data_IF_636437698843
#
_entry.id   IF_636437698843
#
_cell.length_a   1.000
_cell.length_b   1.000
_cell.length_c   1.000
_cell.angle_alpha   90.00
_cell.angle_beta   90.00
_cell.angle_gamma   90.00
#
_symmetry.space_group_name_H-M   'P 1'
#
loop_
_entity.id
_entity.type
_entity.pdbx_description
1 polymer ?
#
# COMPACT_ATOMS: atom_id res chain seq x y z
N UNK A 1 10.71 11.95 -5.56
CA UNK A 1 9.58 11.41 -4.77
C UNK A 1 9.67 9.56 -5.92
N UNK A 2 8.86 9.91 -6.93
CA UNK A 2 9.40 8.37 -7.70
C UNK A 2 10.87 7.30 -7.35
N UNK A 3 11.69 7.75 -6.74
CA UNK A 3 12.91 7.22 -6.42
C UNK A 3 12.42 6.29 -4.79
N UNK A 4 11.93 7.05 -4.71
CA UNK A 4 11.89 6.94 -2.53
C UNK A 4 10.35 6.27 -2.88
N UNK A 5 9.10 6.46 -3.30
CA UNK A 5 8.09 5.43 -4.07
C UNK A 5 8.54 4.11 -3.91
N UNK A 6 9.68 4.05 -5.25
CA UNK A 6 9.67 2.19 -5.30
C UNK A 6 11.13 1.51 -4.07
N UNK A 7 12.04 2.39 -3.04
CA UNK A 7 12.21 1.65 -2.22
C UNK A 7 11.17 1.30 -1.23
N UNK A 8 9.92 2.16 -0.98
CA UNK A 8 8.75 2.21 0.00
C UNK A 8 7.85 0.91 -0.83
N UNK A 9 7.88 0.87 -1.89
CA UNK A 9 7.30 -0.40 -2.43
C UNK A 9 8.22 -1.53 -2.87
N UNK A 10 9.14 -1.82 -2.34
CA UNK A 10 10.27 -2.66 -2.21
C UNK A 10 9.86 -3.24 -0.41
N UNK A 11 10.15 -2.24 0.16
CA UNK A 11 9.99 -2.13 1.92
C UNK A 11 8.40 -2.94 2.10
N UNK A 12 7.73 -2.55 1.27
CA UNK A 12 6.23 -3.18 1.52
C UNK A 12 6.03 -4.50 0.66
N UNK A 13 6.96 -4.80 -0.35
CA UNK A 13 6.45 -6.20 -0.95
C UNK A 13 7.45 -7.19 -0.03
N UNK A 14 8.71 -7.06 0.41
CA UNK A 14 9.85 -8.07 0.98
C UNK A 14 8.62 -8.81 2.21
N UNK A 15 8.22 -8.26 3.38
CA UNK A 15 7.38 -8.94 4.19
C UNK A 15 6.31 -9.30 4.03
N UNK A 16 5.34 -9.08 3.24
CA UNK A 16 4.29 -9.93 2.74
C UNK A 16 4.66 -11.50 1.84
N UNK A 17 5.87 -11.51 1.41
CA UNK A 17 6.13 -12.45 0.71
C UNK A 17 6.38 -13.89 1.98
N UNK A 18 6.40 -13.71 3.18
CA UNK A 18 6.18 -14.42 4.37
C UNK A 18 4.74 -14.82 4.50
N UNK A 19 3.92 -14.35 4.31
CA UNK A 19 2.57 -14.52 4.18
C UNK A 19 2.05 -15.33 3.64
N UNK A 20 0.84 -16.57 4.13
CA UNK A 20 0.80 -17.84 3.52
C UNK A 20 0.09 -17.64 2.12
N UNK A 21 -0.61 -16.74 1.95
CA UNK A 21 -2.19 -16.17 1.29
C UNK A 21 -1.01 -15.87 -0.25
N UNK A 22 0.37 -15.33 -0.15
CA UNK A 22 1.68 -15.03 -1.23
C UNK A 22 2.11 -16.00 -1.44
N UNK A 23 2.52 -16.90 -0.68
CA UNK A 23 3.46 -17.98 -1.07
C UNK A 23 2.43 -19.24 -1.81
N UNK A 24 1.05 -19.34 -1.28
CA UNK A 24 -0.12 -19.94 -1.89
C UNK A 24 0.04 -19.52 -3.90
N UNK A 25 -0.58 -17.90 -3.70
CA UNK A 25 -0.50 -17.67 -4.87
C UNK A 25 0.82 -18.32 -5.92
N UNK A 26 2.17 -17.63 -5.26
CA UNK A 26 3.56 -18.05 -6.08
C UNK A 26 3.81 -19.59 -6.04
N UNK A 27 3.23 -20.43 -5.85
CA UNK A 27 3.03 -22.06 -6.05
C UNK A 27 1.63 -22.48 -7.09
N UNK A 28 0.61 -21.52 -6.92
CA UNK A 28 -0.12 -21.85 -7.84
C UNK A 28 0.69 -21.20 -9.58
N UNK A 29 0.60 -20.01 -9.25
CA UNK A 29 1.58 -19.31 -10.91
C UNK A 29 3.07 -20.62 -10.92
N UNK A 30 3.89 -21.24 -10.08
CA UNK A 30 4.54 -22.08 -10.35
C UNK A 30 4.80 -23.26 -10.95
N UNK A 31 3.33 -23.91 -10.44
CA UNK A 31 2.77 -24.68 -10.62
C UNK A 31 2.03 -24.71 -12.64
N UNK A 32 1.37 -23.62 -12.94
CA UNK A 32 1.09 -23.60 -14.27
C UNK A 32 2.26 -23.13 -15.12
N UNK A 33 3.32 -23.10 -14.47
CA UNK A 33 4.26 -23.07 -15.39
C UNK A 33 5.11 -24.35 -15.64
N UNK A 34 5.09 -25.15 -14.34
CA UNK A 34 5.23 -26.59 -15.19
C UNK A 34 4.60 -27.17 -16.11
N UNK A 35 3.21 -27.06 -16.26
CA UNK A 35 2.55 -27.77 -17.06
C UNK A 35 2.84 -27.27 -18.41
N UNK A 36 3.18 -26.03 -19.15
CA UNK A 36 3.39 -25.77 -20.49
C UNK A 36 5.07 -26.73 -20.47
N UNK A 37 5.38 -27.14 -20.04
CA UNK A 37 6.81 -28.11 -20.70
C UNK A 37 6.73 -29.26 -20.66
N UNK A 38 5.57 -30.06 -20.25
CA UNK A 38 5.54 -31.49 -20.43
C UNK A 38 4.52 -32.22 -20.69
N UNK A 39 3.82 -32.05 -21.89
CA UNK A 39 2.34 -32.77 -22.42
C UNK A 39 2.94 -34.07 -22.39
N UNK A 40 2.99 -35.01 -21.68
CA UNK A 40 3.29 -36.01 -21.70
C UNK A 40 3.81 -37.10 -20.07
N UNK A 41 3.39 -36.78 -18.77
CA UNK A 41 3.60 -37.37 -17.53
C UNK A 41 2.98 -37.57 -16.81
N UNK A 42 2.54 -38.20 -16.18
CA UNK A 42 1.20 -38.80 -14.73
C UNK A 42 1.59 -37.85 -13.93
N UNK A 43 0.36 -36.94 -13.47
CA UNK A 43 0.14 -36.61 -11.88
C UNK A 43 0.30 -37.79 -10.73
N UNK A 44 1.83 -37.66 -10.61
CA UNK A 44 1.68 -38.38 -8.97
C UNK A 44 3.45 -37.23 -8.83
N UNK A 45 3.02 -37.11 -7.37
CA UNK A 45 4.36 -36.12 -7.03
C UNK A 45 4.93 -34.27 -7.90
N UNK A 46 4.42 -33.59 -7.10
CA UNK A 46 5.33 -32.12 -7.83
C UNK A 46 6.21 -32.34 -6.99
N UNK A 47 7.41 -32.42 -7.80
CA UNK A 47 8.98 -31.67 -7.51
C UNK A 47 8.44 -30.47 -7.92
N UNK A 48 8.79 -29.34 -7.12
CA UNK A 48 9.37 -28.29 -7.19
C UNK A 48 11.35 -28.53 -7.41
N UNK A 49 11.66 -28.56 -8.61
CA UNK A 49 12.77 -28.28 -8.42
C UNK A 49 13.87 -26.21 -8.33
N UNK A 50 12.78 -26.30 -6.62
CA UNK A 50 13.51 -25.05 -5.94
C UNK A 50 14.42 -25.58 -5.17
N UNK A 51 16.03 -24.91 -5.29
CA UNK A 51 16.80 -24.75 -4.44
C UNK A 51 16.38 -24.31 -3.21
N UNK A 52 15.98 -25.17 -1.67
CA UNK A 52 15.97 -24.50 -0.90
C UNK A 52 17.49 -23.78 -0.33
N UNK A 53 17.16 -22.57 -0.07
CA UNK A 53 18.70 -21.87 0.93
C UNK A 53 17.99 -22.21 1.95
N UNK A 54 19.05 -23.14 3.14
CA UNK A 54 18.85 -23.18 4.32
C UNK A 54 19.37 -22.22 5.11
N UNK A 55 17.99 -21.08 5.14
CA UNK A 55 18.04 -20.12 6.18
C UNK A 55 17.18 -19.80 7.01
N UNK A 56 16.38 -20.47 7.85
CA UNK A 56 14.95 -19.94 8.62
C UNK A 56 14.13 -19.46 7.51
N UNK A 57 13.71 -18.88 6.46
CA UNK A 57 12.65 -18.74 5.70
C UNK A 57 12.56 -19.83 4.59
N UNK A 58 12.11 -20.09 3.46
CA UNK A 58 11.91 -21.00 2.69
C UNK A 58 11.40 -20.16 1.78
N UNK A 59 12.35 -19.09 0.45
CA UNK A 59 11.91 -18.64 -0.12
C UNK A 59 11.54 -19.39 -1.46
N UNK A 60 10.25 -19.20 -2.20
CA UNK A 60 10.15 -20.02 -2.84
C UNK A 60 10.70 -18.77 -4.34
N UNK A 61 11.63 -19.46 -5.19
CA UNK A 61 12.18 -18.94 -6.03
C UNK A 61 11.36 -19.62 -7.25
N UNK A 62 10.67 -19.30 -8.23
CA UNK A 62 9.87 -19.53 -9.41
C UNK A 62 10.70 -19.02 -10.63
N UNK A 63 11.30 -20.21 -10.94
CA UNK A 63 11.81 -19.79 -12.59
C UNK A 63 11.05 -20.22 -13.47
N UNK A 64 11.29 -19.59 -14.70
CA UNK A 64 9.92 -19.41 -16.00
C UNK A 64 8.60 -19.11 -15.69
N UNK A 65 8.48 -18.07 -14.85
CA UNK A 65 7.22 -17.65 -14.88
C UNK A 65 6.95 -16.33 -16.20
N UNK A 66 5.75 -16.40 -16.82
CA UNK A 66 5.55 -15.13 -17.56
C UNK A 66 5.40 -14.00 -17.15
N UNK A 67 5.65 -13.02 -17.51
CA UNK A 67 5.48 -11.60 -17.34
C UNK A 67 4.18 -11.39 -16.83
N UNK A 68 2.90 -11.87 -17.35
CA UNK A 68 1.53 -11.61 -16.81
C UNK A 68 1.80 -12.29 -15.01
N UNK A 69 2.33 -13.81 -15.29
CA UNK A 69 2.25 -13.79 -14.08
C UNK A 69 2.96 -13.10 -13.08
N UNK A 70 4.06 -12.85 -13.24
CA UNK A 70 5.02 -11.95 -12.38
C UNK A 70 4.31 -10.59 -12.08
N UNK A 71 3.94 -9.71 -12.71
CA UNK A 71 2.98 -8.84 -12.62
C UNK A 71 1.72 -9.30 -11.29
N UNK A 72 0.95 -10.22 -11.48
CA UNK A 72 -0.24 -10.29 -10.71
C UNK A 72 0.59 -10.72 -9.59
N UNK A 73 1.63 -11.62 -9.39
CA UNK A 73 2.31 -11.90 -8.21
C UNK A 73 3.14 -10.29 -7.27
N UNK A 74 3.69 -9.75 -7.90
CA UNK A 74 4.18 -8.44 -7.48
C UNK A 74 2.87 -7.46 -7.01
N UNK A 75 1.99 -7.57 -7.77
CA UNK A 75 1.12 -6.51 -7.46
C UNK A 75 0.17 -6.97 -6.34
N UNK A 76 -0.17 -8.55 -6.09
CA UNK A 76 -1.05 -9.08 -5.04
C UNK A 76 -0.05 -8.76 -3.53
N UNK A 77 0.99 -9.29 -3.82
CA UNK A 77 2.25 -9.50 -2.46
C UNK A 77 2.49 -7.99 -2.02
N UNK A 78 3.12 -6.96 -2.86
CA UNK A 78 3.09 -5.14 -2.83
C UNK A 78 2.01 -4.84 -2.45
N UNK A 79 0.48 -5.45 -2.16
CA UNK A 79 0.11 -4.47 -1.36
C UNK A 79 -0.78 -5.50 -0.35
N UNK A 80 -0.41 -6.70 -0.28
CA UNK A 80 -1.51 -7.67 0.50
C UNK A 80 -1.20 -7.38 2.44
N UNK A 81 -0.54 -6.27 2.55
CA UNK A 81 0.03 -6.08 4.03
C UNK A 81 -0.81 -4.60 4.30
N UNK A 82 -0.99 -4.14 3.14
CA UNK A 82 -1.64 -2.79 3.00
C UNK A 82 -0.80 -1.72 3.55
N UNK A 83 0.69 -1.87 3.45
CA UNK A 83 1.95 -0.99 3.63
C UNK A 83 2.03 -0.21 2.67
N UNK A 84 2.03 -0.38 1.60
CA UNK A 84 2.10 0.55 0.16
C UNK A 84 1.96 1.93 0.18
N UNK A 85 1.89 2.70 -0.51
CA UNK A 85 1.41 3.96 -0.66
C UNK A 85 0.24 4.09 -1.27
N UNK A 86 -0.41 5.53 -0.63
CA UNK A 86 -1.70 5.73 -1.10
C UNK A 86 -2.06 7.49 -1.71
N UNK A 87 -3.02 7.28 -2.91
CA UNK A 87 -2.86 8.92 -3.47
C UNK A 87 -4.74 9.17 -3.24
N UNK A 88 -4.36 10.45 -3.15
CA UNK A 88 -5.67 11.09 -2.84
C UNK A 88 -6.34 10.95 -3.80
N UNK A 89 -6.49 11.47 -4.98
CA UNK A 89 -7.34 11.64 -6.02
C UNK A 89 -7.55 10.39 -6.97
N UNK A 90 -6.38 9.35 -6.43
CA UNK A 90 -7.08 7.92 -7.31
C UNK A 90 -7.92 7.39 -5.81
N UNK A 91 -8.10 7.78 -5.25
CA UNK A 91 -8.27 7.09 -3.70
C UNK A 91 -8.16 5.69 -3.65
N UNK A 92 -6.64 5.28 -4.34
CA UNK A 92 -6.03 3.85 -3.93
C UNK A 92 -4.77 4.10 -3.72
N UNK A 93 -4.08 3.43 -4.83
CA UNK A 93 -2.78 2.98 -4.63
C UNK A 93 -1.89 2.87 -5.93
N UNK A 94 -0.77 3.92 -6.36
CA UNK A 94 0.13 3.78 -7.68
C UNK A 94 0.85 2.48 -7.26
N UNK A 95 2.03 2.91 -6.59
CA UNK A 95 3.16 2.12 -6.65
C UNK A 95 3.12 0.18 -6.77
N UNK A 96 2.10 0.09 -5.79
CA UNK A 96 1.93 -1.29 -5.75
C UNK A 96 1.36 -2.08 -7.44
N UNK A 97 0.45 -1.34 -8.28
CA UNK A 97 0.19 -1.25 -9.20
C UNK A 97 1.09 -0.84 -10.70
N UNK A 98 1.86 -0.22 -10.81
CA UNK A 98 2.31 0.87 -11.73
C UNK A 98 4.06 -0.17 -11.57
N UNK A 99 4.75 -0.39 -10.84
CA UNK A 99 6.00 -0.81 -10.27
C UNK A 99 5.78 -2.61 -10.58
N UNK A 100 4.92 -3.07 -9.55
CA UNK A 100 4.77 -4.55 -10.57
C UNK A 100 4.72 -4.76 -12.29
N UNK A 101 3.57 -4.09 -12.85
CA UNK A 101 4.08 -3.84 -13.88
C UNK A 101 5.23 -3.64 -14.78
N UNK A 102 6.06 -2.67 -14.14
CA UNK A 102 7.15 -1.84 -15.07
C UNK A 102 8.08 -3.64 -14.31
N UNK A 103 8.25 -3.86 -13.15
CA UNK A 103 9.39 -4.68 -13.14
C UNK A 103 9.38 -6.22 -13.69
N UNK A 104 7.73 -6.74 -13.92
CA UNK A 104 7.52 -7.57 -15.05
C UNK A 104 8.03 -7.72 -16.54
N UNK A 105 7.81 -6.09 -16.78
CA UNK A 105 7.96 -6.06 -18.40
C UNK A 105 9.71 -5.53 -18.69
N UNK A 106 10.25 -5.32 -17.88
CA UNK A 106 11.38 -4.89 -17.80
C UNK A 106 12.66 -5.60 -18.44
N UNK A 107 13.53 -4.72 -19.08
CA UNK A 107 14.55 -5.29 -19.82
C UNK A 107 15.56 -5.19 -20.13
N UNK A 108 16.88 -5.96 -19.83
CA UNK A 108 18.79 -5.46 -19.28
C UNK A 108 18.93 -4.37 -19.98
N UNK A 109 18.07 -3.76 -21.09
CA UNK A 109 19.08 -2.27 -21.40
C UNK A 109 17.84 -1.16 -20.86
N UNK A 110 16.94 -1.63 -20.37
CA UNK A 110 15.87 -0.51 -20.02
C UNK A 110 16.92 0.24 -18.33
N UNK A 111 16.99 1.79 -18.57
CA UNK A 111 17.45 2.95 -17.59
C UNK A 111 16.33 2.99 -16.40
N UNK A 112 17.24 3.66 -15.63
CA UNK A 112 16.85 3.77 -14.59
C UNK A 112 15.53 5.26 -14.76
N UNK A 113 16.48 6.24 -15.86
CA UNK A 113 15.29 7.20 -16.24
C UNK A 113 14.01 6.76 -17.08
N UNK A 114 14.48 5.83 -17.70
CA UNK A 114 13.09 5.10 -18.72
C UNK A 114 12.61 4.98 -17.83
N UNK A 115 12.46 3.91 -16.25
CA UNK A 115 11.97 3.47 -15.67
C UNK A 115 11.08 4.23 -15.02
N UNK A 116 11.61 5.55 -13.98
CA UNK A 116 10.87 6.04 -13.22
C UNK A 116 10.55 7.42 -14.03
N UNK A 117 10.30 7.40 -15.32
CA UNK A 117 10.00 8.48 -16.25
C UNK A 117 7.99 7.80 -16.34
N UNK A 118 8.21 6.11 -16.92
CA UNK A 118 7.41 5.55 -17.12
C UNK A 118 6.42 5.14 -16.00
N UNK A 119 6.62 5.08 -14.55
CA UNK A 119 6.20 5.14 -13.37
C UNK A 119 5.16 6.71 -12.83
N UNK A 120 6.38 8.07 -13.53
CA UNK A 120 5.51 8.98 -13.53
C UNK A 120 4.89 9.05 -14.20
N UNK A 121 4.34 8.19 -15.94
CA UNK A 121 3.56 9.05 -16.63
C UNK A 121 2.35 8.12 -16.37
N UNK A 122 2.16 6.78 -15.88
CA UNK A 122 1.45 5.64 -15.37
C UNK A 122 0.75 6.76 -14.02
N UNK A 123 1.42 6.87 -12.84
CA UNK A 123 0.92 7.96 -12.18
C UNK A 123 0.37 8.76 -12.24
N UNK A 124 0.62 9.73 -13.18
CA UNK A 124 -0.25 10.73 -13.62
C UNK A 124 -1.71 10.81 -14.49
N UNK A 125 -1.67 9.69 -14.86
CA UNK A 125 -3.00 9.52 -15.92
C UNK A 125 -3.62 8.96 -14.59
N UNK A 126 -3.20 8.21 -13.76
CA UNK A 126 -3.92 7.40 -12.73
C UNK A 126 -4.36 8.70 -12.01
N UNK A 127 -3.89 9.73 -11.60
CA UNK A 127 -4.41 10.47 -10.42
C UNK A 127 -5.05 11.69 -11.49
N UNK A 128 -4.73 11.73 -12.60
CA UNK A 128 -5.75 12.38 -13.20
C UNK A 128 -7.51 11.62 -13.52
N UNK A 129 -7.65 10.45 -13.56
CA UNK A 129 -8.65 9.94 -14.22
C UNK A 129 -9.49 9.64 -12.80
N UNK A 130 -8.24 9.40 -11.77
CA UNK A 130 -8.97 9.34 -10.20
C UNK A 130 -9.70 10.90 -9.81
N UNK A 131 -9.00 11.88 -9.89
CA UNK A 131 -9.82 12.99 -9.54
C UNK A 131 -10.76 13.37 -9.98
N UNK A 132 -10.85 13.47 -11.21
CA UNK A 132 -12.19 13.31 -12.66
C UNK A 132 -13.31 12.15 -12.08
N UNK A 133 -13.26 11.07 -11.47
CA UNK A 133 -14.45 10.12 -11.32
C UNK A 133 -14.77 10.34 -9.75
N UNK A 134 -13.76 10.64 -8.51
CA UNK A 134 -13.82 10.38 -7.16
C UNK A 134 -14.49 11.71 -6.59
N UNK A 135 -15.70 11.57 -5.49
CA UNK A 135 -16.09 10.58 -5.03
C UNK A 135 -16.95 9.38 -5.59
N UNK A 136 -17.31 9.83 -6.40
CA UNK A 136 -18.67 9.10 -7.13
C UNK A 136 -18.39 7.58 -7.48
N UNK A 137 -17.46 7.34 -8.09
CA UNK A 137 -16.60 6.10 -8.52
C UNK A 137 -16.24 4.85 -7.03
N UNK A 138 -15.99 5.55 -5.99
CA UNK A 138 -15.77 4.60 -4.72
C UNK A 138 -17.09 4.75 -4.03
N UNK A 139 -17.98 5.53 -4.53
CA UNK A 139 -19.20 5.74 -3.76
C UNK A 139 -20.17 4.43 -4.40
N UNK A 140 -19.67 4.60 -5.77
CA UNK A 140 -20.46 3.58 -6.04
C UNK A 140 -20.47 1.84 -6.09
N UNK A 141 -19.04 1.81 -5.04
CA UNK A 141 -18.75 0.61 -4.74
C UNK A 141 -17.10 -0.05 -5.95
N UNK A 142 -16.78 1.33 -6.14
CA UNK A 142 -15.70 0.13 -7.26
C UNK A 142 -14.10 0.74 -6.12
N UNK A 143 -13.44 -0.22 -6.43
CA UNK A 143 -12.27 -0.02 -6.15
C UNK A 143 -11.20 0.46 -7.06
N UNK A 144 -10.69 1.54 -7.00
CA UNK A 144 -9.95 2.33 -8.18
C UNK A 144 -8.63 1.54 -8.45
N UNK A 145 -7.92 1.05 -7.20
CA UNK A 145 -6.44 0.85 -7.46
C UNK A 145 -6.69 -0.45 -8.81
N UNK A 146 -7.46 -1.28 -8.40
CA UNK A 146 -8.26 -1.97 -10.06
C UNK A 146 -8.93 -1.74 -10.73
N UNK A 147 -9.63 -0.57 -11.24
CA UNK A 147 -10.12 -0.18 -11.81
C UNK A 147 -9.44 0.81 -13.12
N UNK A 148 -8.79 1.61 -12.70
CA UNK A 148 -7.63 2.59 -12.72
C UNK A 148 -6.27 2.04 -13.13
N UNK A 149 -6.06 1.96 -12.13
CA UNK A 149 -4.90 1.14 -12.25
C UNK A 149 -4.29 0.15 -13.16
N UNK A 150 -5.42 -0.49 -13.87
CA UNK A 150 -4.68 -1.35 -15.20
C UNK A 150 -4.63 -0.12 -16.33
N UNK A 151 -5.43 0.64 -16.87
CA UNK A 151 -5.03 1.67 -17.65
C UNK A 151 -3.62 2.74 -17.21
N UNK A 152 -3.41 2.66 -16.16
CA UNK A 152 -1.76 3.31 -15.40
C UNK A 152 -0.74 2.78 -16.19
N UNK A 153 -1.08 0.90 -15.56
CA UNK A 153 0.22 0.26 -15.97
C UNK A 153 0.10 0.02 -17.15
N UNK A 154 -0.91 -0.16 -17.72
CA UNK A 154 -0.61 0.24 -19.45
C UNK A 154 0.14 1.38 -20.18
N UNK A 155 -0.28 2.62 -19.83
CA UNK A 155 0.51 3.78 -19.96
C UNK A 155 2.09 3.71 -19.67
N UNK A 156 2.17 3.44 -18.33
CA UNK A 156 3.74 2.86 -17.66
C UNK A 156 4.20 2.37 -18.59
N UNK A 157 3.66 1.44 -18.88
CA UNK A 157 4.55 0.33 -19.76
C UNK A 157 4.60 0.84 -21.15
N UNK A 158 3.20 1.68 -21.84
CA UNK A 158 3.53 2.06 -23.22
C UNK A 158 4.48 3.29 -23.22
N UNK A 159 4.80 3.82 -21.87
CA UNK A 159 6.28 5.28 -21.93
C UNK A 159 7.31 4.81 -22.06
N UNK A 160 7.20 3.11 -21.00
CA UNK A 160 8.78 2.56 -21.37
C UNK A 160 9.04 1.87 -22.59
N UNK A 161 8.34 1.50 -23.07
CA UNK A 161 8.48 1.25 -24.41
C UNK A 161 8.56 1.83 -25.95
N UNK A 162 7.95 3.18 -25.52
CA UNK A 162 7.79 4.38 -26.18
C UNK A 162 6.76 4.53 -27.20
N UNK A 163 5.86 3.67 -26.55
CA UNK A 163 4.53 3.75 -27.68
C UNK A 163 4.27 4.97 -27.61
N UNK A 164 3.53 5.50 -28.47
CA UNK A 164 2.54 7.12 -28.90
C UNK A 164 1.78 7.17 -29.84
N UNK A 165 0.73 8.02 -30.09
CA UNK A 165 -0.25 7.65 -31.12
C UNK A 165 -1.20 6.72 -31.07
N UNK A 166 -1.07 6.10 -32.43
CA UNK A 166 -2.41 4.65 -32.37
C UNK A 166 -2.17 3.60 -31.58
N UNK A 167 -0.94 3.32 -31.54
CA UNK A 167 -0.71 1.87 -30.46
C UNK A 167 -0.25 2.28 -29.53
N UNK A 168 -0.52 3.46 -28.58
CA UNK A 168 -0.46 3.60 -27.38
C UNK A 168 -2.37 3.67 -27.00
N UNK A 169 -2.87 4.32 -28.04
CA UNK A 169 -4.43 4.07 -27.81
C UNK A 169 -4.95 2.91 -28.28
N UNK A 170 -4.65 1.94 -28.97
CA UNK A 170 -5.11 0.24 -29.01
C UNK A 170 -4.49 -0.13 -27.47
N UNK A 171 -3.10 0.37 -27.11
CA UNK A 171 -2.67 -0.44 -25.58
C UNK A 171 -3.60 0.05 -24.23
N UNK A 172 -4.20 1.18 -24.29
CA UNK A 172 -5.17 1.64 -23.43
C UNK A 172 -6.54 1.30 -23.70
N UNK A 173 -6.99 1.12 -25.01
CA UNK A 173 -8.07 0.60 -25.11
C UNK A 173 -7.90 -0.67 -24.68
N UNK A 174 -7.23 -1.96 -24.84
CA UNK A 174 -7.23 -3.34 -24.71
C UNK A 174 -7.27 -3.38 -23.04
N UNK A 175 -6.33 -2.11 -22.47
CA UNK A 175 -6.18 -2.44 -20.62
C UNK A 175 -7.58 -1.71 -20.64
N UNK A 176 -7.99 -0.64 -20.89
CA UNK A 176 -9.68 0.05 -20.36
C UNK A 176 -10.57 -1.15 -20.32
N UNK A 177 -10.85 -2.61 -21.38
CA UNK A 177 -11.90 -2.97 -21.22
C UNK A 177 -11.44 -3.92 -20.09
N UNK A 178 -10.34 -4.22 -19.80
CA UNK A 178 -10.36 -5.16 -18.04
C UNK A 178 -10.81 -5.05 -16.90
N UNK A 179 -10.89 -3.57 -17.22
CA UNK A 179 -11.18 -2.18 -15.70
C UNK A 179 -12.13 -3.59 -15.06
N UNK A 180 -11.48 -3.91 -13.68
CA UNK A 180 -12.59 -4.91 -12.63
C UNK A 180 -11.86 -4.19 -11.03
N UNK A 181 -12.92 -4.90 -10.26
CA UNK A 181 -12.17 -4.75 -8.76
C UNK A 181 -13.02 -3.98 -8.15
N UNK A 182 -13.83 -4.55 -6.74
CA UNK A 182 -15.22 -3.76 -6.17
C UNK A 182 -14.74 -3.39 -4.51
N UNK A 183 -14.80 -2.53 -4.01
CA UNK A 183 -14.48 -1.91 -3.13
C UNK A 183 -15.00 -3.07 -1.70
N UNK A 184 -16.18 -3.32 -1.95
CA UNK A 184 -16.70 -4.76 -0.74
C UNK A 184 -15.52 -5.58 -0.24
N UNK A 185 -14.52 -6.36 -0.94
CA UNK A 185 -12.98 -6.98 -1.00
C UNK A 185 -12.59 -6.62 0.17
N UNK A 186 -12.53 -5.10 0.56
CA UNK A 186 -11.75 -4.08 1.66
C UNK A 186 -11.68 -4.82 3.14
N UNK A 187 -10.21 -5.19 3.81
CA UNK A 187 -10.81 -5.85 4.66
C UNK A 187 -10.32 -7.37 4.04
N UNK A 188 -10.34 -8.08 3.21
CA UNK A 188 -10.01 -9.21 2.71
C UNK A 188 -8.60 -9.58 1.74
N UNK A 189 -8.37 -10.94 1.31
CA UNK A 189 -7.32 -11.26 0.63
C UNK A 189 -7.16 -10.27 -1.07
N UNK A 190 -9.00 -10.35 -1.32
CA UNK A 190 -9.76 -10.00 -2.55
C UNK A 190 -9.03 -8.28 -2.91
N UNK A 191 -8.73 -7.86 -1.82
CA UNK A 191 -8.73 -6.24 -1.73
C UNK A 191 -7.01 -6.27 -2.64
N UNK A 192 -6.09 -7.18 -2.09
CA UNK A 192 -4.87 -6.91 -2.58
C UNK A 192 -4.54 -7.60 -4.56
N UNK A 193 -5.49 -8.83 -4.18
CA UNK A 193 -5.42 -9.03 -5.72
C UNK A 193 -6.25 -8.40 -6.36
N UNK A 194 -6.72 -7.28 -6.53
CA UNK A 194 -6.96 -6.16 -7.24
C UNK A 194 -5.94 -5.12 -7.84
N UNK A 195 -5.20 -5.47 -6.89
CA UNK A 195 -3.92 -4.48 -7.48
C UNK A 195 -3.29 -5.45 -8.38
N UNK A 196 -2.62 -7.08 -7.92
CA UNK A 196 -2.16 -8.10 -9.03
C UNK A 196 -2.95 -8.10 -9.76
N UNK A 197 -4.13 -8.23 -10.28
CA UNK A 197 -4.69 -8.41 -11.18
C UNK A 197 -4.61 -6.83 -12.16
N UNK A 198 -4.74 -5.80 -11.58
CA UNK A 198 -4.60 -4.48 -12.38
C UNK A 198 -3.39 -4.51 -13.10
N UNK A 199 -2.05 -4.70 -12.60
CA UNK A 199 -0.71 -4.82 -12.84
C UNK A 199 -0.54 -5.61 -14.41
N UNK A 200 -1.50 -7.08 -13.84
CA UNK A 200 -1.33 -8.35 -14.62
C UNK A 200 -2.11 -7.83 -16.05
N UNK A 201 -3.22 -7.23 -15.72
CA UNK A 201 -3.80 -6.98 -17.54
C UNK A 201 -3.79 -6.04 -18.09
N UNK A 202 -2.71 -4.76 -17.33
CA UNK A 202 -1.85 -4.21 -18.19
C UNK A 202 -1.16 -4.56 -18.66
N UNK A 203 0.14 -5.98 -18.49
CA UNK A 203 0.72 -6.27 -19.16
C UNK A 203 0.15 -7.28 -19.68
N UNK A 204 -0.67 -7.62 -19.76
CA UNK A 204 -1.22 -8.63 -20.48
C UNK A 204 -1.79 -7.95 -22.08
N UNK A 205 -2.60 -6.54 -21.77
CA UNK A 205 -2.90 -5.88 -23.04
C UNK A 205 -1.53 -5.37 -23.62
N UNK A 206 -0.29 -5.20 -22.97
CA UNK A 206 0.82 -5.04 -23.93
C UNK A 206 1.31 -6.13 -24.93
N UNK A 207 1.58 -7.41 -24.10
CA UNK A 207 1.63 -8.74 -24.45
C UNK A 207 0.56 -9.27 -25.96
N UNK A 208 -0.89 -8.73 -25.84
CA UNK A 208 -1.73 -9.04 -26.66
C UNK A 208 -1.49 -8.17 -28.05
N UNK A 209 -1.06 -6.93 -27.66
CA UNK A 209 -0.74 -5.80 -28.29
C UNK A 209 0.28 -6.14 -29.22
N UNK A 210 1.56 -6.87 -28.87
CA UNK A 210 2.84 -6.74 -29.36
C UNK A 210 2.88 -8.62 -29.98
N UNK A 211 1.99 -9.70 -29.64
CA UNK A 211 2.55 -10.83 -30.48
C UNK A 211 1.08 -11.34 -31.06
N UNK A 212 0.27 -10.64 -31.28
CA UNK A 212 -1.64 -10.91 -31.93
C UNK A 212 -1.34 -9.85 -32.79
N UNK A 213 -2.30 -10.08 -33.91
CA UNK A 213 -3.02 -9.07 -34.88
C UNK A 213 -4.53 -8.77 -34.59
N UNK A 214 -4.43 -8.77 -33.03
CA UNK A 214 -6.16 -8.11 -32.21
C UNK A 214 -6.27 -6.62 -32.87
N UNK A 215 -7.75 -6.64 -33.76
CA UNK A 215 -7.98 -5.16 -33.69
C UNK A 215 -8.89 -4.21 -32.64
N UNK A 216 -8.18 -3.63 -32.16
CA UNK A 216 -8.82 -2.99 -31.00
C UNK A 216 -9.28 -1.48 -31.22
N UNK A 217 -10.41 -1.08 -30.30
CA UNK A 217 -10.45 0.89 -30.58
C UNK A 217 -9.00 1.30 -30.81
N UNK A 218 -9.13 2.83 -31.36
CA UNK A 218 -7.99 3.29 -30.47
C UNK A 218 -8.80 4.48 -29.85
N UNK A 219 -9.83 4.67 -29.66
CA UNK A 219 -10.63 5.80 -28.81
C UNK A 219 -11.32 4.83 -27.31
N UNK A 220 -10.46 4.51 -26.19
CA UNK A 220 -10.55 4.17 -25.16
C UNK A 220 -11.67 5.14 -24.26
N UNK A 221 -11.49 6.10 -24.71
CA UNK A 221 -12.15 7.35 -23.70
C UNK A 221 -13.22 8.51 -24.42
N UNK A 222 -13.68 7.50 -25.66
CA UNK A 222 -15.06 7.86 -26.73
C UNK A 222 -16.27 8.67 -25.26
N UNK A 223 -16.17 9.43 -25.71
CA UNK A 223 -17.31 10.32 -24.67
C UNK A 223 -18.78 10.19 -24.97
N UNK A 224 -19.21 8.95 -25.59
CA UNK A 224 -20.74 8.77 -25.46
C UNK A 224 -20.80 7.14 -25.19
N UNK A 225 -19.39 6.49 -25.62
CA UNK A 225 -19.46 5.36 -24.84
C UNK A 225 -18.05 4.17 -24.56
N UNK A 226 -17.28 5.50 -24.11
CA UNK A 226 -15.98 5.18 -23.65
C UNK A 226 -15.78 4.96 -22.23
N UNK A 227 -14.68 4.85 -21.59
CA UNK A 227 -14.26 3.78 -20.12
C UNK A 227 -14.92 5.03 -19.03
N UNK A 228 -14.67 6.15 -19.60
CA UNK A 228 -15.52 7.33 -18.26
C UNK A 228 -16.50 7.08 -18.60
N UNK A 229 -17.49 7.74 -19.58
CA UNK A 229 -18.97 7.17 -19.25
C UNK A 229 -19.41 5.88 -19.08
N UNK A 230 -18.94 4.95 -19.10
CA UNK A 230 -19.18 3.43 -18.58
C UNK A 230 -19.58 3.24 -17.29
N UNK A 231 -17.95 3.61 -16.67
CA UNK A 231 -17.41 3.08 -15.68
C UNK A 231 -17.37 4.48 -14.41
N UNK A 232 -17.19 5.33 -14.94
CA UNK A 232 -17.12 6.87 -14.08
C UNK A 232 -18.37 7.45 -13.95
N UNK A 233 -19.50 7.08 -14.95
CA UNK A 233 -20.51 7.93 -15.55
C UNK A 233 -20.83 9.54 -15.96
N UNK A 234 -19.39 9.49 -16.34
CA UNK A 234 -18.79 11.34 -16.03
C UNK A 234 -18.61 11.03 -18.00
N UNK A 235 -18.78 12.77 -18.36
CA UNK A 235 -18.31 13.19 -20.21
C UNK A 235 -16.79 13.72 -19.50
N UNK A 236 -15.81 13.03 -20.41
CA UNK A 236 -14.54 14.00 -20.27
C UNK A 236 -14.07 13.94 -21.38
N UNK A 237 -13.53 15.26 -21.50
CA UNK A 237 -12.90 16.06 -22.84
C UNK A 237 -11.49 15.62 -22.44
N UNK A 238 -10.55 15.74 -23.70
CA UNK A 238 -9.17 15.41 -24.06
C UNK A 238 -8.69 17.45 -23.41
N UNK A 239 -9.30 17.87 -23.33
CA UNK A 239 -9.10 19.02 -22.52
C UNK A 239 -8.72 19.09 -20.99
N UNK A 240 -9.72 18.19 -20.31
CA UNK A 240 -9.60 17.96 -19.39
C UNK A 240 -8.51 17.64 -18.57
N UNK A 241 -8.16 16.52 -19.31
CA UNK A 241 -6.65 15.87 -19.22
C UNK A 241 -5.84 16.31 -19.49
N UNK A 242 -5.17 16.99 -20.14
CA UNK A 242 -4.60 17.62 -21.13
C UNK A 242 -3.93 19.06 -19.74
N UNK A 243 -5.25 19.82 -19.37
CA UNK A 243 -5.02 20.81 -18.71
C UNK A 243 -4.55 20.81 -16.94
N UNK A 244 -4.75 19.26 -16.79
CA UNK A 244 -3.91 19.01 -15.60
C UNK A 244 -2.42 18.17 -15.73
N UNK A 245 -2.45 18.13 -16.77
CA UNK A 245 -1.20 16.90 -17.11
C UNK A 245 -0.08 17.57 -16.72
N UNK A 246 1.18 17.07 -15.98
CA UNK A 246 1.88 17.64 -14.96
C UNK A 246 2.03 18.52 -14.50
N UNK A 247 0.53 19.58 -14.09
CA UNK A 247 0.70 21.02 -13.72
C UNK A 247 -0.10 21.06 -11.90
N UNK A 248 0.74 20.71 -11.16
CA UNK A 248 2.00 20.19 -11.06
C UNK A 248 2.67 18.89 -11.11
N UNK A 249 1.75 17.84 -11.20
CA UNK A 249 2.06 16.79 -11.23
C UNK A 249 1.36 15.86 -9.90
N UNK A 250 0.64 14.51 -10.11
CA UNK A 250 0.38 13.96 -9.35
C UNK A 250 1.15 13.37 -8.25
N UNK A 251 2.54 12.94 -8.59
CA UNK A 251 3.48 12.96 -7.31
C UNK A 251 3.98 14.10 -6.63
N UNK A 252 3.76 15.43 -6.73
CA UNK A 252 3.67 16.66 -6.29
C UNK A 252 2.22 16.93 -5.14
N UNK A 253 1.56 17.28 -6.34
CA UNK A 253 -0.28 17.66 -5.78
C UNK A 253 -0.84 17.19 -6.11
N UNK A 254 -1.35 15.88 -5.51
CA UNK A 254 -1.86 16.02 -3.92
C UNK A 254 -0.40 15.50 -3.38
N UNK A 255 0.81 14.46 -3.97
CA UNK A 255 1.46 13.73 -3.53
C UNK A 255 1.11 12.18 -3.13
N UNK A 256 1.86 12.04 -2.42
CA UNK A 256 1.74 10.03 -1.95
C UNK A 256 1.82 10.52 -0.47
N UNK A 257 0.91 9.51 0.26
CA UNK A 257 0.58 9.02 1.50
C UNK A 257 1.27 7.65 1.74
N UNK A 258 3.11 7.89 2.25
CA UNK A 258 3.74 6.61 2.46
C UNK A 258 3.38 6.08 3.63
N UNK A 259 3.20 5.26 3.84
CA UNK A 259 2.76 4.38 5.36
C UNK A 259 3.66 3.83 6.66
N UNK A 260 4.15 3.88 7.70
CA UNK A 260 4.88 3.68 8.25
C UNK A 260 4.90 2.72 9.36
N UNK A 261 3.43 2.02 9.34
CA UNK A 261 2.52 0.90 9.53
C UNK A 261 1.56 -0.30 8.40
N UNK A 262 1.63 -1.14 8.50
CA UNK A 262 0.67 -2.31 7.47
C UNK A 262 -0.77 -1.88 8.40
N UNK A 263 -1.37 -0.85 8.11
CA UNK A 263 -2.49 -0.82 8.10
C UNK A 263 -3.57 0.85 7.47
N UNK A 264 -4.67 0.44 7.24
CA UNK A 264 -5.19 1.27 6.14
C UNK A 264 -5.11 3.17 6.51
N UNK A 265 -4.58 3.59 5.19
CA UNK A 265 -4.41 5.21 5.49
C UNK A 265 -5.55 5.85 5.96
N UNK A 266 -6.54 5.43 5.91
CA UNK A 266 -7.47 6.57 6.89
C UNK A 266 -7.57 6.83 8.67
N UNK A 267 -6.39 5.72 8.72
CA UNK A 267 -6.13 5.56 10.43
C UNK A 267 -4.66 6.59 10.65
N UNK A 268 -3.95 7.00 9.80
CA UNK A 268 -2.73 7.19 10.06
C UNK A 268 -2.63 8.44 10.86
N UNK A 269 -3.42 9.80 10.42
CA UNK A 269 -3.53 11.03 11.57
C UNK A 269 -4.01 10.43 12.74
N UNK A 270 -5.12 9.78 13.22
CA UNK A 270 -5.62 8.86 13.89
C UNK A 270 -4.52 8.83 15.07
N UNK A 271 -3.68 7.49 14.85
CA UNK A 271 -2.94 6.76 14.99
C UNK A 271 -1.49 7.84 15.81
N UNK A 272 -0.85 9.15 15.28
CA UNK A 272 -0.38 9.49 15.25
C UNK A 272 -0.95 10.45 16.48
N UNK A 273 -1.99 11.18 16.60
CA UNK A 273 -2.83 11.84 17.34
C UNK A 273 -2.42 11.01 18.74
N UNK A 274 -3.27 9.55 18.55
CA UNK A 274 -3.00 8.63 19.70
C UNK A 274 -1.46 8.80 20.30
N UNK A 275 -0.32 8.71 19.61
CA UNK A 275 0.67 8.44 20.56
C UNK A 275 1.52 10.08 20.77
N UNK A 276 1.18 10.83 20.31
CA UNK A 276 1.24 12.21 20.72
C UNK A 276 0.77 12.31 22.40
N UNK A 277 -0.55 11.82 22.62
CA UNK A 277 -1.51 11.95 23.37
C UNK A 277 -1.01 11.15 24.25
N UNK A 278 -0.63 9.87 24.05
CA UNK A 278 0.19 8.90 24.88
C UNK A 278 1.62 9.50 25.68
N UNK A 279 2.53 10.12 24.61
CA UNK A 279 3.31 10.58 25.00
C UNK A 279 3.01 11.76 26.28
N UNK A 280 2.34 12.52 26.08
CA UNK A 280 1.69 13.92 26.98
C UNK A 280 1.14 12.99 28.35
N UNK A 281 0.52 11.95 28.18
CA UNK A 281 -0.24 11.49 29.40
C UNK A 281 0.69 11.11 30.24
N UNK A 282 1.71 10.46 29.84
CA UNK A 282 3.29 9.54 30.39
C UNK A 282 4.06 10.62 31.36
N UNK A 283 4.46 11.87 30.39
CA UNK A 283 5.52 12.98 30.85
C UNK A 283 4.33 13.86 31.54
N UNK A 284 2.83 13.91 31.82
CA UNK A 284 2.49 14.45 33.21
C UNK A 284 2.87 14.21 34.14
N UNK A 285 2.93 15.14 34.81
CA UNK A 285 3.27 15.25 36.71
C UNK A 285 2.56 14.69 38.08
N UNK A 286 0.91 14.20 37.20
CA UNK A 286 0.08 13.29 37.84
C UNK A 286 0.34 11.96 37.39
N UNK A 287 0.63 11.87 36.21
CA UNK A 287 1.06 10.09 35.74
C UNK A 287 2.27 10.04 36.52
N UNK A 288 3.34 10.62 36.35
CA UNK A 288 4.64 10.64 37.02
C UNK A 288 4.72 9.79 38.25
N UNK A 289 4.20 11.22 39.22
CA UNK A 289 4.11 10.28 40.72
C UNK A 289 2.83 9.33 41.08
N UNK A 290 2.22 9.44 40.11
CA UNK A 290 1.17 7.95 40.76
C UNK A 290 2.19 6.35 40.35
N UNK A 291 2.76 6.61 39.16
CA UNK A 291 3.21 5.39 38.99
C UNK A 291 4.93 4.78 39.07
N UNK A 292 5.55 5.74 39.71
CA UNK A 292 7.15 5.60 39.57
C UNK A 292 7.99 5.79 38.75
N UNK A 293 7.31 6.74 37.61
CA UNK A 293 7.88 6.31 36.49
C UNK A 293 9.54 7.04 36.19
N UNK A 294 10.14 6.61 35.96
CA UNK A 294 11.65 7.45 36.25
C UNK A 294 11.98 9.08 35.34
N UNK A 295 12.32 10.31 35.39
CA UNK A 295 12.24 11.29 34.80
C UNK A 295 12.69 11.49 33.94
N UNK A 296 12.29 12.29 32.41
CA UNK A 296 12.25 11.97 31.50
C UNK A 296 14.19 12.93 31.00
N UNK A 297 15.28 13.19 31.95
CA UNK A 297 16.22 13.79 32.01
C UNK A 297 17.44 12.72 31.89
N UNK A 298 17.29 11.33 31.71
CA UNK A 298 18.29 10.53 31.48
C UNK A 298 18.19 10.29 30.01
N UNK A 299 19.88 10.36 29.14
CA UNK A 299 20.08 10.21 28.30
C UNK A 299 19.34 8.80 27.55
N UNK A 300 18.75 8.57 28.17
CA UNK A 300 17.92 6.78 27.71
C UNK A 300 16.79 7.04 26.70
N UNK A 301 16.50 7.96 26.68
CA UNK A 301 14.95 8.36 25.49
C UNK A 301 15.21 8.02 24.45
N UNK A 302 16.09 7.37 23.42
CA UNK A 302 16.05 6.25 22.37
C UNK A 302 15.33 4.89 22.90
N UNK A 303 15.60 4.80 24.00
CA UNK A 303 14.82 3.52 24.62
C UNK A 303 13.58 3.33 25.21
N UNK A 304 12.61 4.15 25.11
CA UNK A 304 11.10 3.77 25.08
C UNK A 304 10.66 2.69 24.18
N UNK A 305 11.33 2.19 23.33
CA UNK A 305 11.24 0.93 22.67
C UNK A 305 10.20 0.06 23.27
N UNK A 306 8.59 -0.32 23.42
CA UNK A 306 8.34 -1.55 23.22
C UNK A 306 8.05 -2.28 24.25
N UNK A 307 7.17 -1.58 25.27
CA UNK A 307 5.88 -2.62 26.14
C UNK A 307 6.56 -3.78 25.26
N UNK A 308 6.66 -5.04 25.23
CA UNK A 308 6.61 -6.08 24.42
C UNK A 308 4.72 -7.08 25.09
N UNK A 309 4.42 -6.33 26.32
CA UNK A 309 3.65 -6.40 27.09
C UNK A 309 2.54 -5.39 26.92
N UNK A 310 1.18 -5.39 27.17
CA UNK A 310 0.12 -4.34 27.03
C UNK A 310 0.06 -3.72 28.42
N UNK A 311 0.33 -2.30 28.28
CA UNK A 311 0.15 -1.85 29.82
C UNK A 311 -1.34 -1.64 30.44
N UNK A 312 -1.91 -2.53 30.62
CA UNK A 312 -3.35 -2.22 30.97
C UNK A 312 -3.83 -1.50 32.01
N UNK A 313 -2.85 -1.21 32.77
CA UNK A 313 -2.82 -0.25 33.76
C UNK A 313 -3.21 1.22 33.36
N UNK A 314 -2.81 1.88 32.42
CA UNK A 314 -3.68 2.57 31.84
C UNK A 314 -4.99 2.47 31.41
N UNK A 315 -5.47 1.76 30.63
CA UNK A 315 -6.52 1.59 30.18
C UNK A 315 -8.10 1.05 31.42
N UNK A 316 -6.70 0.85 32.76
CA UNK A 316 -7.70 1.14 34.19
C UNK A 316 -7.83 2.32 34.40
N UNK A 317 -7.10 3.43 33.88
CA UNK A 317 -7.20 4.83 34.42
C UNK A 317 -8.55 5.27 33.58
N UNK A 318 -8.30 4.92 32.15
CA UNK A 318 -9.09 5.47 31.09
C UNK A 318 -10.71 5.40 30.98
N UNK A 319 -11.54 6.75 30.69
CA UNK A 319 -12.79 6.14 31.24
C UNK A 319 -13.42 6.05 29.90
N UNK A 320 -13.08 7.10 28.83
CA UNK A 320 -13.28 7.12 27.63
C UNK A 320 -12.20 7.53 26.23
N UNK A 321 -12.97 7.01 25.53
CA UNK A 321 -11.43 7.68 24.23
C UNK A 321 -12.54 8.27 22.99
N UNK A 322 -12.22 9.49 22.57
CA UNK A 322 -12.99 10.12 21.38
C UNK A 322 -12.20 10.25 20.52
N UNK A 323 -12.73 9.68 18.89
CA UNK A 323 -12.09 9.51 17.54
C UNK A 323 -12.96 10.68 16.88
N UNK A 324 -12.11 11.77 16.61
CA UNK A 324 -12.94 12.64 15.61
C UNK A 324 -12.49 13.11 14.29
N UNK A 325 -13.22 12.60 13.58
CA UNK A 325 -13.23 13.35 11.67
C UNK A 325 -13.94 13.98 11.36
N UNK A 326 -13.83 14.37 10.34
CA UNK A 326 -14.88 15.11 9.26
C UNK A 326 -15.69 13.76 8.90
N UNK A 327 -17.05 14.54 8.57
CA UNK A 327 -18.00 13.44 7.98
C UNK A 327 -17.12 12.82 6.74
N UNK A 328 -17.36 11.29 6.76
CA UNK A 328 -17.17 10.28 5.77
C UNK A 328 -15.52 9.91 5.62
N UNK A 329 -15.01 11.27 6.26
CA UNK A 329 -13.32 10.67 6.43
C UNK A 329 -13.13 8.85 6.88
N UNK A 330 -13.73 8.53 7.90
CA UNK A 330 -13.26 7.26 8.05
C UNK A 330 -14.05 6.18 7.15
N UNK A 331 -14.50 5.93 5.73
CA UNK A 331 -15.13 5.14 5.00
C UNK A 331 -14.72 4.22 4.84
N UNK A 332 -13.45 4.03 4.78
CA UNK A 332 -12.25 2.85 4.37
C UNK A 332 -11.91 2.24 6.27
N UNK A 333 -12.43 2.85 7.22
CA UNK A 333 -12.19 1.78 8.57
C UNK A 333 -12.86 1.40 8.66
N UNK A 334 -13.66 0.23 7.77
CA UNK A 334 -14.99 -0.78 8.25
C UNK A 334 -15.20 -1.53 9.52
N UNK A 335 -14.24 -1.54 10.04
CA UNK A 335 -14.32 -2.49 11.46
C UNK A 335 -14.31 -1.61 12.58
N UNK A 336 -15.89 -1.83 13.20
CA UNK A 336 -15.69 -0.63 14.71
C UNK A 336 -15.34 -1.91 15.17
N UNK A 337 -15.67 -3.14 15.75
CA UNK A 337 -15.38 -4.15 16.39
C UNK A 337 -14.76 -5.63 15.74
N UNK A 338 -13.50 -4.75 15.63
CA UNK A 338 -12.37 -6.33 14.83
C UNK A 338 -12.44 -7.43 15.46
N UNK A 339 -11.98 -8.75 15.24
CA UNK A 339 -12.23 -9.83 15.84
C UNK A 339 -10.95 -10.49 15.39
N UNK A 340 -10.31 -10.12 14.29
CA UNK A 340 -8.80 -10.44 13.88
C UNK A 340 -8.08 -9.63 13.53
N UNK A 341 -6.53 -10.02 13.69
CA UNK A 341 -5.75 -8.61 13.35
C UNK A 341 -5.94 -7.90 12.09
N UNK A 342 -6.57 -8.91 10.92
CA UNK A 342 -6.56 -8.66 9.77
C UNK A 342 -7.75 -7.53 9.26
N UNK A 343 -8.71 -7.83 10.22
CA UNK A 343 -9.81 -6.75 10.59
C UNK A 343 -9.57 -5.30 11.23
N UNK A 344 -8.15 -5.70 11.83
CA UNK A 344 -7.84 -4.74 12.43
C UNK A 344 -7.25 -3.09 11.85
N UNK A 345 -6.49 -4.15 10.82
CA UNK A 345 -5.84 -3.00 9.81
C UNK A 345 -7.06 -1.81 9.32
N UNK A 346 -8.13 -2.31 9.15
CA UNK A 346 -9.19 -1.46 8.73
C UNK A 346 -10.03 -0.71 10.21
N UNK A 347 -9.79 -0.51 11.32
CA UNK A 347 -9.89 -0.70 12.58
C UNK A 347 -9.44 1.02 12.88
N UNK A 348 -10.31 2.05 13.44
CA UNK A 348 -9.03 2.89 13.76
C UNK A 348 -9.49 2.98 15.68
N UNK A 349 -10.53 1.90 15.61
CA UNK A 349 -9.99 1.70 17.78
C UNK A 349 -9.46 0.44 17.94
N UNK A 350 -8.93 -0.40 16.97
CA UNK A 350 -7.79 -1.25 17.21
C UNK A 350 -6.52 -0.21 17.15
N UNK A 351 -5.99 0.42 15.98
CA UNK A 351 -4.78 0.80 15.83
C UNK A 351 -4.71 2.18 17.31
N UNK A 352 -5.73 2.79 17.49
CA UNK A 352 -5.73 3.62 18.84
C UNK A 352 -5.41 2.93 19.90
N UNK A 353 -6.37 1.33 20.14
CA UNK A 353 -5.56 0.64 21.34
C UNK A 353 -4.35 0.58 21.25
N UNK A 354 -4.23 -0.41 20.85
CA UNK A 354 -2.68 -0.66 19.90
C UNK A 354 -1.77 0.49 20.66
N UNK A 355 -2.08 1.70 20.03
CA UNK A 355 -1.38 2.97 20.64
C UNK A 355 -1.19 2.93 21.70
N UNK A 356 -2.69 3.11 23.03
CA UNK A 356 -2.61 3.50 23.77
C UNK A 356 -2.50 2.33 25.05
N UNK A 357 -2.05 1.06 24.41
CA UNK A 357 -1.75 0.17 25.60
C UNK A 357 -0.15 -0.34 25.18
N UNK A 358 0.32 0.32 23.81
CA UNK A 358 1.74 -0.22 24.23
C UNK A 358 3.08 0.95 24.04
N UNK A 359 2.06 2.12 23.45
CA UNK A 359 2.90 3.38 23.31
C UNK A 359 3.43 3.23 21.34
N UNK A 360 2.55 2.21 20.66
CA UNK A 360 2.80 3.08 19.55
C UNK A 360 2.48 1.52 18.60
N UNK A 361 2.02 1.36 17.74
CA UNK A 361 1.11 0.25 16.78
C UNK A 361 2.50 -0.50 16.77
N UNK A 362 1.86 -1.83 17.14
CA UNK A 362 2.55 -3.24 16.81
C UNK A 362 2.14 -4.29 15.62
N UNK A 363 2.87 -4.03 14.72
CA UNK A 363 2.64 -4.22 13.47
C UNK A 363 2.06 -6.01 13.76
N UNK A 364 3.15 -6.85 14.45
CA UNK A 364 2.36 -8.40 14.60
C UNK A 364 1.26 -8.89 14.50
N UNK A 365 0.88 -7.89 15.77
CA UNK A 365 -1.24 -7.57 16.32
C UNK A 365 -1.80 -7.84 14.70
N UNK A 366 -1.45 -7.59 13.94
CA UNK A 366 -2.38 -7.66 12.45
C UNK A 366 -2.10 -8.54 12.36
N UNK A 367 -1.33 -9.71 12.04
CA UNK A 367 -1.34 -10.97 12.14
C UNK A 367 -1.97 -12.43 12.59
N UNK A 368 -2.75 -11.92 14.27
CA UNK A 368 -3.34 -12.75 14.65
C UNK A 368 -5.15 -12.79 14.58
N UNK A 369 -4.98 -14.45 14.32
CA UNK A 369 -6.60 -14.69 13.92
C UNK A 369 -7.49 -14.19 14.76
N UNK A 370 -7.53 -14.23 16.17
CA UNK A 370 -8.37 -13.89 17.27
C UNK A 370 -7.79 -12.58 17.91
N UNK A 371 -8.44 -11.76 18.21
CA UNK A 371 -8.63 -10.41 19.35
C UNK A 371 -8.85 -11.35 20.34
N UNK A 372 -8.64 -10.77 21.45
CA UNK A 372 -8.62 -11.16 23.06
C UNK A 372 -10.12 -10.24 23.61
N UNK A 373 -11.16 -11.08 24.22
CA UNK A 373 -11.71 -10.48 24.51
C UNK A 373 -11.66 -9.20 25.28
N UNK A 374 -10.44 -9.47 26.18
CA UNK A 374 -10.15 -8.01 27.30
C UNK A 374 -9.97 -6.97 26.33
N UNK A 375 -9.34 -7.08 25.07
CA UNK A 375 -8.79 -6.09 24.13
C UNK A 375 -9.80 -5.46 23.91
N UNK A 376 -11.17 -6.73 23.39
CA UNK A 376 -12.30 -6.29 22.48
C UNK A 376 -12.95 -5.25 23.87
N UNK A 377 -13.05 -5.23 25.57
CA UNK A 377 -13.88 -4.45 26.18
C UNK A 377 -13.02 -3.26 26.00
N UNK A 378 -11.39 -3.37 26.10
CA UNK A 378 -10.93 -1.81 25.97
C UNK A 378 -11.24 -1.27 24.83
N UNK A 379 -11.23 -1.59 23.36
CA UNK A 379 -11.94 -1.06 22.52
C UNK A 379 -13.33 -0.56 22.18
N UNK A 380 -13.79 -1.21 23.39
CA UNK A 380 -15.38 -0.63 23.25
C UNK A 380 -15.79 0.55 24.00
N UNK A 381 -14.79 1.31 24.60
CA UNK A 381 -14.42 3.00 25.30
C UNK A 381 -14.06 3.62 24.48
N UNK A 382 -13.74 3.06 22.97
CA UNK A 382 -13.41 3.98 21.86
C UNK A 382 -14.70 4.57 20.75
N UNK A 383 -15.00 5.86 21.01
CA UNK A 383 -16.09 6.27 19.75
C UNK A 383 -15.16 6.77 18.45
N UNK A 384 -16.58 6.77 17.36
CA UNK A 384 -16.13 7.58 16.45
C UNK A 384 -17.32 8.79 16.52
N UNK A 385 -16.78 10.11 16.42
CA UNK A 385 -17.72 11.32 16.36
C UNK A 385 -17.06 12.19 14.98
N UNK A 386 -18.29 12.63 14.45
CA UNK A 386 -17.91 13.44 12.94
C UNK A 386 -18.35 14.79 13.41
N UNK A 387 -17.29 15.61 14.69
CA UNK A 387 -17.72 16.90 14.20
C UNK A 387 -16.21 17.98 14.04
N UNK A 388 -15.17 17.28 13.04
CA UNK A 388 -14.60 18.25 12.68
C UNK A 388 -14.93 18.98 11.47
N UNK A 389 -14.28 19.62 10.85
CA UNK A 389 -14.36 20.33 9.13
C UNK A 389 -14.86 19.56 8.61
N UNK A 390 -15.48 19.42 7.30
CA UNK A 390 -15.05 18.80 5.88
C UNK A 390 -13.91 19.29 5.52
N UNK A 391 -12.70 18.90 5.16
CA UNK A 391 -11.97 18.45 4.48
C UNK A 391 -11.83 18.85 2.73
N UNK A 392 -10.73 18.92 2.37
CA UNK A 392 -10.58 18.58 0.95
C UNK A 392 -10.68 16.98 0.71
N UNK A 393 -10.79 16.59 -0.53
CA UNK A 393 -10.67 15.08 -0.93
C UNK A 393 -8.85 14.63 -0.46
N UNK A 394 -8.39 15.78 -0.78
CA UNK A 394 -6.47 15.29 -0.56
C UNK A 394 -6.37 15.68 0.90
N UNK A 395 -6.83 16.42 1.61
CA UNK A 395 -6.45 16.18 2.75
C UNK A 395 -7.08 16.02 4.44
N UNK A 396 -6.69 14.95 4.89
CA UNK A 396 -6.36 13.97 6.44
C UNK A 396 -6.39 15.09 7.44
N UNK A 397 -7.43 14.85 8.31
CA UNK A 397 -7.77 15.62 10.14
C UNK A 397 -8.14 14.54 10.94
N UNK A 398 -7.67 14.45 11.95
CA UNK A 398 -8.15 13.11 12.69
C UNK A 398 -8.16 14.34 14.43
N UNK A 399 -9.07 14.03 15.19
CA UNK A 399 -8.43 14.25 16.56
C UNK A 399 -8.35 13.19 17.57
N UNK A 400 -7.63 12.97 18.36
CA UNK A 400 -8.06 11.72 19.24
C UNK A 400 -8.03 12.51 21.37
N UNK A 401 -8.98 12.76 21.71
CA UNK A 401 -9.26 12.91 23.08
C UNK A 401 -9.06 11.75 24.10
N UNK A 402 -8.02 11.59 25.07
CA UNK A 402 -8.62 10.73 26.13
C UNK A 402 -9.32 11.32 27.43
N UNK A 403 -9.73 10.66 28.32
CA UNK A 403 -10.57 11.54 29.60
C UNK A 403 -10.15 10.26 30.31
N UNK A 404 -9.78 10.86 31.21
CA UNK A 404 -9.57 9.47 32.30
C UNK A 404 -10.61 9.92 33.58
N UNK A 405 -10.86 8.48 34.08
CA UNK A 405 -11.50 8.85 35.55
C UNK A 405 -11.44 9.21 36.37
N UNK A 406 -10.31 10.73 36.58
CA UNK A 406 -10.75 11.45 37.52
C UNK A 406 -11.00 13.25 36.32
N UNK A 407 -11.15 12.87 35.21
CA UNK A 407 -12.23 14.28 34.72
C UNK A 407 -10.76 14.13 33.91
N UNK A 408 -9.94 14.44 33.98
CA UNK A 408 -8.49 14.66 33.34
C UNK A 408 -8.72 14.08 31.61
N UNK A 409 -8.27 15.43 31.00
CA UNK A 409 -8.80 15.21 29.01
C UNK A 409 -6.96 15.41 28.80
N UNK A 410 -6.68 14.58 27.47
CA UNK A 410 -5.86 14.95 26.54
C UNK A 410 -6.13 14.76 25.31
N UNK A 411 -5.88 15.74 24.83
CA UNK A 411 -6.00 15.86 23.13
C UNK A 411 -4.97 16.56 22.22
N UNK A 412 -5.06 15.59 20.36
CA UNK A 412 -4.37 15.80 19.64
C UNK A 412 -4.74 15.92 18.84
N UNK A 413 -4.34 17.04 17.77
CA UNK A 413 -5.13 16.74 16.15
C UNK A 413 -3.79 17.18 15.27
N UNK A 414 -4.28 16.19 14.69
CA UNK A 414 -2.80 16.11 13.11
C UNK A 414 -3.46 16.01 11.83
N UNK A 415 -3.15 16.89 11.01
CA UNK A 415 -3.53 16.79 9.72
C UNK A 415 -2.09 16.57 8.59
N UNK A 416 -1.16 16.27 8.92
CA UNK A 416 0.30 16.31 8.22
C UNK A 416 1.15 15.32 8.99
N UNK A 417 0.54 13.52 9.13
CA UNK A 417 1.03 12.44 9.90
C UNK A 417 2.46 12.46 9.06
N UNK A 418 3.41 11.55 10.08
CA UNK A 418 4.68 10.99 8.85
C UNK A 418 4.38 10.30 7.86
N UNK A 419 5.07 10.67 6.94
CA UNK A 419 4.45 9.96 5.41
C UNK A 419 3.38 10.93 4.67
N UNK A 420 3.31 11.95 5.20
CA UNK A 420 2.37 12.62 4.43
C UNK A 420 2.80 13.29 3.69
N UNK A 421 2.36 13.96 2.49
CA UNK A 421 3.01 14.98 1.05
C UNK A 421 3.65 16.04 1.95
N UNK A 422 3.46 16.55 3.06
CA UNK A 422 3.84 17.98 3.74
C UNK A 422 5.06 17.62 4.58
N UNK A 423 4.78 16.03 5.21
CA UNK A 423 5.71 14.96 6.23
C UNK A 423 6.04 13.86 5.55
N UNK A 424 6.93 13.77 4.92
CA UNK A 424 7.22 12.71 4.08
C UNK A 424 8.16 11.95 4.41
N UNK A 425 8.32 10.51 4.40
CA UNK A 425 9.39 9.79 4.57
C UNK A 425 10.38 10.09 4.43
N UNK A 426 11.83 9.79 4.99
CA UNK A 426 13.06 10.12 5.10
C UNK A 426 13.85 8.93 4.37
N UNK A 427 15.01 9.07 3.72
CA UNK A 427 15.72 7.92 4.18
C UNK A 427 15.35 6.87 5.10
N UNK A 428 15.84 7.47 6.10
CA UNK A 428 16.54 6.96 7.53
C UNK A 428 14.83 6.12 7.70
N UNK A 429 13.55 6.67 7.75
CA UNK A 429 12.36 5.94 7.72
C UNK A 429 12.41 4.55 6.49
N UNK A 430 12.83 4.88 5.72
CA UNK A 430 12.80 3.85 4.55
C UNK A 430 13.76 2.36 4.80
N UNK A 431 14.73 2.63 5.72
CA UNK A 431 15.58 1.55 6.36
C UNK A 431 15.26 1.09 7.38
N UNK A 432 14.33 1.86 8.11
CA UNK A 432 13.34 1.27 9.31
C UNK A 432 12.43 0.50 8.92
N UNK A 433 11.61 0.76 7.80
CA UNK A 433 10.86 -0.21 6.77
C UNK A 433 11.45 -1.24 6.50
N UNK A 434 12.42 -1.25 5.52
CA UNK A 434 13.17 -2.54 5.14
C UNK A 434 13.86 -3.55 6.44
N UNK A 435 14.28 -2.48 7.53
CA UNK A 435 14.73 -3.35 8.50
C UNK A 435 13.35 -4.26 9.45
N UNK A 436 12.05 -4.51 9.24
CA UNK A 436 11.31 -5.62 9.40
C UNK A 436 11.91 -7.08 8.69
N UNK A 437 12.10 -6.86 7.33
CA UNK A 437 12.78 -8.28 6.90
C UNK A 437 14.02 -8.14 6.55
N UNK A 438 14.55 -7.36 6.50
CA UNK A 438 16.38 -7.15 6.14
C UNK A 438 17.43 -6.96 7.26
N UNK A 439 18.63 -7.85 7.16
CA UNK A 439 19.09 -7.10 8.23
C UNK A 439 19.87 -5.69 7.93
N UNK A 440 20.62 -5.62 8.65
CA UNK A 440 21.21 -3.57 8.51
C UNK A 440 22.50 -3.82 7.40
N UNK A 441 23.21 -5.25 6.71
CA UNK A 441 23.70 -4.53 5.84
C UNK A 441 23.56 -5.12 4.51
N UNK A 442 22.58 -5.66 4.73
CA UNK A 442 21.58 -6.39 3.43
C UNK A 442 20.82 -4.53 3.45
N UNK A 443 20.47 -3.77 3.81
CA UNK A 443 19.71 -2.94 3.41
C UNK A 443 21.24 -1.61 3.35
N UNK A 444 22.23 -1.96 4.02
CA UNK A 444 23.10 -1.20 3.18
C UNK A 444 23.32 -1.43 1.89
N UNK A 445 23.57 -2.63 1.63
CA UNK A 445 23.97 -2.99 -0.12
C UNK A 445 22.97 -2.74 -0.85
N UNK A 446 21.63 -2.98 -0.21
CA UNK A 446 20.13 -2.36 -1.41
C UNK A 446 20.16 -1.06 -1.60
N UNK A 447 20.48 0.11 -0.33
CA UNK A 447 20.58 1.53 -0.53
C UNK A 447 21.69 1.57 -1.56
N UNK A 448 22.93 0.77 -1.19
CA UNK A 448 23.98 1.17 -2.27
C UNK A 448 24.25 0.70 -3.59
N UNK A 449 23.57 0.02 -3.49
CA UNK A 449 23.35 -0.42 -5.11
C UNK A 449 22.01 0.54 -5.90
N UNK A 450 21.09 0.56 -5.00
CA UNK A 450 20.18 1.46 -5.64
C UNK A 450 20.74 3.02 -5.75
N UNK A 451 22.29 3.16 -5.00
CA UNK A 451 22.37 4.55 -5.46
C UNK A 451 22.99 5.12 -6.54
N UNK A 452 23.96 3.92 -6.48
CA UNK A 452 25.39 4.21 -7.16
C UNK A 452 25.55 3.59 -8.92
N UNK A 453 24.29 2.28 -8.79
CA UNK A 453 24.16 1.70 -9.96
C UNK A 453 23.18 2.47 -11.02
N UNK A 454 23.80 2.50 -12.43
CA UNK A 454 23.30 3.24 -13.16
C UNK A 454 22.37 2.00 -13.81
N UNK A 455 22.54 0.48 -13.92
CA UNK A 455 22.02 -0.39 -14.72
C UNK A 455 20.79 -1.14 -13.63
N UNK A 456 19.57 -1.16 -14.26
CA UNK A 456 18.66 -1.39 -13.56
C UNK A 456 18.30 -3.03 -13.29
N UNK A 457 19.27 -4.08 -14.02
CA UNK A 457 19.11 -5.36 -13.46
C UNK A 457 20.34 -5.73 -12.97
N UNK A 458 21.31 -5.14 -13.09
CA UNK A 458 22.20 -4.79 -12.02
C UNK A 458 21.98 -4.82 -10.33
N UNK A 459 20.83 -3.81 -9.85
CA UNK A 459 20.12 -4.01 -8.65
C UNK A 459 19.36 -4.56 -8.91
N UNK A 460 18.75 -4.82 -9.94
CA UNK A 460 17.45 -6.75 -9.48
C UNK A 460 18.49 -7.65 -8.69
N UNK A 461 19.49 -7.77 -9.79
CA UNK A 461 20.61 -9.12 -8.81
C UNK A 461 20.84 -8.91 -7.88
N UNK A 462 21.30 -8.09 -7.54
CA UNK A 462 21.20 -7.11 -5.74
C UNK A 462 20.01 -7.35 -4.91
N UNK A 463 18.75 -7.28 -5.12
CA UNK A 463 17.32 -7.86 -5.08
C UNK A 463 17.47 -8.90 -4.75
N UNK A 464 17.40 -9.53 -5.75
CA UNK A 464 17.51 -11.15 -6.02
C UNK A 464 18.40 -11.90 -5.01
N UNK A 465 19.68 -11.57 -4.55
CA UNK A 465 20.80 -11.78 -3.87
C UNK A 465 20.24 -11.92 -2.51
N UNK A 466 19.92 -10.46 -1.84
CA UNK A 466 19.79 -10.22 -0.63
C UNK A 466 18.15 -11.10 -0.08
N UNK A 467 17.52 -11.08 -1.18
CA UNK A 467 15.90 -11.80 -1.18
C UNK A 467 15.04 -10.86 -0.86
N UNK A 468 15.06 -9.59 -1.51
CA UNK A 468 13.93 -8.88 -1.36
C UNK A 468 12.81 -9.03 -2.59
N UNK A 469 13.70 -9.98 -4.15
CA UNK A 469 12.66 -9.81 -4.92
C UNK A 469 13.29 -11.58 -5.35
N UNK A 470 12.15 -12.16 -5.56
CA UNK A 470 12.21 -13.97 -5.50
C UNK A 470 11.40 -14.70 -6.84
N UNK A 471 10.72 -13.69 -7.78
CA UNK A 471 10.01 -13.98 -9.08
C UNK A 471 10.96 -13.48 -10.08
#
# INVERSE_FOLDING_TARGET
MARIAFLDYLAALAPAENEQAVQDLARFIGAKSSIGSDVGRHMNSTVLNGKVISGGNTCLVIENVSKVDKALYYGFASHYLDFDDAQANLAGHFSTVLYSALLAVLEPTDTWNEFFRAYIIGAELEGIIGYLINPAHRTQGWHSTGTVGVIGAAAAIGALRGLHGESLAQLLSLAATQSAGMFFQSGTDGKPLHAGLAARNGVWAYELLQHTSLQTSTNPFDPERGWFKTIGNITVTSNDIASRWLAPGQLIDPGLWMKVHPYCSAAICGAEAAEIVVHRLYTSSSYVSKHNYLSPDTEEQDQCRLCTTPDFSLWDEINRVTVHFPPGADAALRYTSPTTGREGQFSIEYIVYQVLAYGSVQDELFKIDAIDTDVRDCMSRIERVYDLPKVSQTERITKVTVTLKNGDTFTETVNNPKGSPKNPLTMEDIRIKLGLTLEADQIDRVIEAFTHTDEVESFLQTLRKEGVLHV
#
